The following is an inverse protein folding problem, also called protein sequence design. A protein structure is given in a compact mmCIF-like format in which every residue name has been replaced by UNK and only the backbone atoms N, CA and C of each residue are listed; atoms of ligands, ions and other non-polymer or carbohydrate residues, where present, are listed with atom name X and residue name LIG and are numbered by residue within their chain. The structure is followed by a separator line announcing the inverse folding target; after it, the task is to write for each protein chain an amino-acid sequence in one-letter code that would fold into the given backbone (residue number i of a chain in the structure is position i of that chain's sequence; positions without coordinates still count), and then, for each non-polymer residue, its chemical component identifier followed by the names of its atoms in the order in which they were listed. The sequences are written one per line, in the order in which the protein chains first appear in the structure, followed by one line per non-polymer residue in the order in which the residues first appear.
data_IF_936042057816
#
_entry.id   IF_936042057816
#
_cell.length_a   1.000
_cell.length_b   1.000
_cell.length_c   1.000
_cell.angle_alpha   90.00
_cell.angle_beta   90.00
_cell.angle_gamma   90.00
#
_symmetry.space_group_name_H-M   'P 1'
#
loop_
_entity.id
_entity.type
_entity.pdbx_description
1 polymer ?
#
# COMPACT_ATOMS: atom_id res chain seq x y z
N UNK A 1 -58.03 36.06 -35.78
CA UNK A 1 -57.85 34.70 -35.44
C UNK A 1 -56.24 34.73 -35.56
N UNK A 2 -55.13 35.06 -35.39
CA UNK A 2 -53.68 35.54 -35.56
C UNK A 2 -53.05 35.10 -33.58
N UNK A 3 -53.39 34.75 -32.56
CA UNK A 3 -52.97 34.83 -31.13
C UNK A 3 -53.06 34.29 -30.30
N UNK A 4 -53.76 32.73 -30.86
CA UNK A 4 -53.76 31.31 -30.33
C UNK A 4 -52.12 30.52 -30.46
N UNK A 5 -52.06 30.00 -31.10
CA UNK A 5 -51.22 29.70 -32.01
C UNK A 5 -49.44 29.47 -31.63
N UNK A 6 -49.21 30.53 -30.85
CA UNK A 6 -47.91 31.20 -30.69
C UNK A 6 -47.42 30.48 -28.84
N UNK A 7 -48.79 30.75 -28.14
CA UNK A 7 -48.63 30.20 -26.62
C UNK A 7 -48.12 29.08 -26.77
N UNK A 8 -48.42 27.91 -27.68
CA UNK A 8 -48.73 26.81 -27.06
C UNK A 8 -47.09 25.92 -27.85
N UNK A 9 -46.84 26.70 -28.81
CA UNK A 9 -45.37 26.34 -28.78
C UNK A 9 -44.27 26.54 -27.82
N UNK A 10 -44.34 27.46 -26.93
CA UNK A 10 -43.36 27.76 -26.11
C UNK A 10 -43.71 26.97 -24.56
N UNK A 11 -44.72 26.01 -24.31
CA UNK A 11 -44.92 25.40 -23.35
C UNK A 11 -44.18 23.76 -23.43
N UNK A 12 -43.88 23.45 -24.95
CA UNK A 12 -43.80 22.28 -25.10
C UNK A 12 -42.39 21.92 -25.56
N UNK A 13 -41.26 23.00 -25.31
CA UNK A 13 -39.63 23.30 -25.26
C UNK A 13 -39.05 22.89 -24.28
N UNK A 14 -40.07 23.70 -22.81
CA UNK A 14 -39.89 23.22 -21.21
C UNK A 14 -39.54 22.04 -20.54
N UNK A 15 -40.41 21.35 -21.71
CA UNK A 15 -40.68 19.88 -21.03
C UNK A 15 -39.75 18.46 -21.28
N UNK A 16 -38.67 19.04 -22.20
CA UNK A 16 -37.43 18.29 -23.09
C UNK A 16 -36.41 17.89 -21.66
N UNK A 17 -36.08 19.00 -21.27
CA UNK A 17 -34.64 19.75 -20.59
C UNK A 17 -34.72 19.28 -19.35
N UNK A 18 -35.49 18.43 -19.04
CA UNK A 18 -35.56 17.62 -17.54
C UNK A 18 -35.40 16.55 -17.08
N UNK A 19 -34.48 15.42 -18.22
CA UNK A 19 -34.00 13.91 -17.25
C UNK A 19 -32.92 13.83 -17.46
N UNK A 20 -31.99 14.57 -17.60
CA UNK A 20 -30.87 14.49 -17.86
C UNK A 20 -29.68 14.71 -16.31
N UNK A 21 -29.96 14.98 -15.45
CA UNK A 21 -29.83 15.03 -13.90
C UNK A 21 -29.83 13.94 -13.03
N UNK A 22 -30.66 12.46 -13.40
CA UNK A 22 -31.18 11.99 -12.52
C UNK A 22 -30.28 10.51 -12.54
N UNK A 23 -29.14 10.40 -13.10
CA UNK A 23 -28.19 10.11 -12.60
C UNK A 23 -27.42 10.44 -11.22
N UNK A 24 -27.90 10.30 -10.23
CA UNK A 24 -27.12 10.83 -9.19
C UNK A 24 -26.46 8.85 -8.91
N UNK A 25 -25.62 8.74 -8.94
CA UNK A 25 -25.18 7.48 -8.48
C UNK A 25 -25.51 7.04 -7.21
N UNK A 26 -26.73 5.63 -7.45
CA UNK A 26 -27.31 5.83 -5.85
C UNK A 26 -26.64 5.08 -4.89
N UNK A 27 -26.09 5.85 -4.06
CA UNK A 27 -25.18 5.03 -2.93
C UNK A 27 -25.61 3.93 -2.53
N UNK A 28 -25.26 2.97 -2.27
CA UNK A 28 -26.00 1.59 -1.75
C UNK A 28 -26.46 2.10 -0.81
N UNK A 29 -27.94 1.66 -0.78
CA UNK A 29 -28.65 1.91 0.69
C UNK A 29 -28.49 0.83 2.33
N UNK A 30 -27.90 1.53 3.10
CA UNK A 30 -26.92 0.58 4.31
C UNK A 30 -28.39 -0.72 4.64
N UNK A 31 -27.76 -1.90 4.62
CA UNK A 31 -28.40 -3.03 4.88
C UNK A 31 -29.59 -3.12 6.24
N UNK A 32 -30.64 -3.31 5.84
CA UNK A 32 -32.29 -2.70 7.02
C UNK A 32 -31.46 -2.95 8.29
N UNK A 33 -32.09 -1.55 8.90
CA UNK A 33 -31.84 -1.11 10.66
C UNK A 33 -31.06 -2.26 11.68
N UNK A 34 -31.26 -3.76 11.61
CA UNK A 34 -31.36 -4.03 12.59
C UNK A 34 -30.65 -5.45 12.82
N UNK A 35 -29.52 -5.70 12.40
CA UNK A 35 -28.61 -6.40 11.95
C UNK A 35 -27.17 -5.57 11.99
N UNK A 36 -26.67 -6.17 13.02
CA UNK A 36 -25.03 -5.26 13.38
C UNK A 36 -24.08 -6.71 12.76
N UNK A 37 -23.49 -6.30 11.83
CA UNK A 37 -22.21 -6.77 11.42
C UNK A 37 -20.51 -6.53 11.66
N UNK A 38 -19.94 -7.25 12.05
CA UNK A 38 -18.57 -7.19 12.36
C UNK A 38 -17.34 -7.41 11.21
N UNK A 39 -17.04 -7.01 10.97
CA UNK A 39 -16.18 -6.87 9.77
C UNK A 39 -14.35 -6.93 10.00
N UNK A 40 -13.62 -8.20 10.65
CA UNK A 40 -12.60 -8.17 11.20
C UNK A 40 -10.99 -8.04 9.76
N UNK A 41 -10.43 -7.32 9.90
CA UNK A 41 -9.10 -7.46 9.07
C UNK A 41 -8.15 -7.52 9.72
N UNK A 42 -6.85 -8.12 9.61
CA UNK A 42 -5.50 -7.92 9.33
C UNK A 42 -4.81 -7.83 8.51
N UNK A 43 -3.11 -7.37 8.67
CA UNK A 43 -2.55 -7.79 7.54
C UNK A 43 -1.01 -6.28 7.63
N UNK A 44 -1.03 -6.20 6.69
CA UNK A 44 0.09 -5.01 6.19
C UNK A 44 0.36 -3.47 6.56
N UNK A 45 1.21 -2.97 7.72
CA UNK A 45 1.16 -1.64 8.18
C UNK A 45 1.16 -1.01 7.29
N UNK A 46 1.74 -0.70 5.53
CA UNK A 46 1.49 0.59 5.01
C UNK A 46 -0.24 0.49 4.60
N UNK A 47 -1.29 0.12 4.59
CA UNK A 47 -2.83 1.29 4.37
C UNK A 47 -2.96 1.10 5.76
N UNK A 48 -2.82 0.47 7.22
CA UNK A 48 -3.02 0.85 8.13
C UNK A 48 -3.83 2.61 8.04
N UNK A 49 -3.23 3.51 7.97
CA UNK A 49 -3.71 4.88 8.43
C UNK A 49 -4.63 5.54 7.23
N UNK A 50 -4.63 4.55 6.08
CA UNK A 50 -6.02 4.56 5.20
C UNK A 50 -7.20 3.97 5.66
N UNK A 51 -6.75 2.92 6.25
CA UNK A 51 -7.90 1.32 6.51
C UNK A 51 -8.59 2.38 7.32
N UNK A 52 -7.84 2.51 8.36
CA UNK A 52 -8.27 3.45 9.66
C UNK A 52 -9.24 4.94 9.51
N UNK A 53 -8.84 5.25 8.55
CA UNK A 53 -10.01 6.69 8.08
C UNK A 53 -11.24 6.10 7.43
N UNK A 54 -11.13 5.27 6.81
CA UNK A 54 -12.17 4.40 5.80
C UNK A 54 -13.06 3.48 6.89
N UNK A 55 -12.64 2.98 7.76
CA UNK A 55 -13.79 2.32 9.01
C UNK A 55 -14.30 3.90 9.58
N UNK A 56 -13.80 4.51 10.11
CA UNK A 56 -14.53 5.98 10.56
C UNK A 56 -15.50 6.04 9.45
N UNK A 57 -15.46 6.90 8.25
CA UNK A 57 -16.29 7.66 7.60
C UNK A 57 -17.35 6.84 6.85
N UNK A 58 -16.88 4.99 7.29
CA UNK A 58 -17.61 4.13 6.33
C UNK A 58 -18.82 3.93 8.06
N UNK A 59 -18.14 4.01 8.93
CA UNK A 59 -19.17 3.81 10.53
C UNK A 59 -19.89 5.32 10.85
N UNK A 60 -20.00 6.61 9.76
CA UNK A 60 -20.63 7.14 9.77
C UNK A 60 -21.83 7.21 9.15
N UNK A 61 -21.62 6.49 7.99
CA UNK A 61 -22.64 6.00 6.88
C UNK A 61 -23.36 4.89 7.30
N UNK A 62 -22.77 3.86 8.10
CA UNK A 62 -23.05 2.82 7.80
C UNK A 62 -23.01 2.08 9.52
N UNK A 63 -23.52 2.99 10.22
CA UNK A 63 -23.86 2.70 11.62
C UNK A 63 -23.84 1.39 12.43
N UNK A 64 -24.44 0.43 11.74
CA UNK A 64 -24.60 -1.05 12.00
C UNK A 64 -23.44 -1.79 11.40
N UNK A 65 -22.44 -1.48 10.69
CA UNK A 65 -21.05 -1.95 10.01
C UNK A 65 -20.16 -1.39 11.09
N UNK A 66 -19.33 -2.54 12.39
CA UNK A 66 -18.65 -2.27 12.71
C UNK A 66 -17.19 -3.11 12.44
N UNK A 67 -16.24 -2.49 11.80
CA UNK A 67 -15.00 -3.06 10.90
C UNK A 67 -13.58 -2.32 11.92
N UNK A 68 -13.25 -3.73 11.83
CA UNK A 68 -11.78 -3.52 12.43
C UNK A 68 -10.63 -4.13 11.65
N UNK A 69 -9.46 -3.58 11.94
CA UNK A 69 -8.46 -3.91 11.55
C UNK A 69 -6.70 -3.79 12.09
N UNK A 70 -6.19 -5.08 12.26
CA UNK A 70 -5.30 -5.01 13.20
C UNK A 70 -3.96 -4.74 12.04
N UNK A 71 -2.85 -3.95 12.42
CA UNK A 71 -2.22 -3.70 12.09
C UNK A 71 -0.86 -4.63 12.23
N UNK A 72 -0.69 -5.70 11.50
CA UNK A 72 0.33 -7.06 12.53
C UNK A 72 0.91 -7.39 11.07
N UNK A 73 1.66 -6.50 10.10
CA UNK A 73 2.21 -7.03 8.82
C UNK A 73 1.46 -7.71 7.71
N UNK A 74 1.67 -7.79 6.68
CA UNK A 74 1.75 -8.65 5.84
C UNK A 74 1.67 -10.07 5.78
N UNK A 75 2.60 -10.50 6.38
CA UNK A 75 3.03 -11.76 7.06
C UNK A 75 1.90 -12.56 7.80
N UNK A 76 1.32 -11.77 8.69
CA UNK A 76 0.50 -12.19 10.23
C UNK A 76 -0.66 -12.06 9.22
N UNK A 77 -0.97 -11.07 8.68
CA UNK A 77 -2.16 -10.87 8.02
C UNK A 77 -2.47 -12.19 6.95
N UNK A 78 -1.90 -12.31 6.15
CA UNK A 78 -2.07 -13.46 5.01
C UNK A 78 -1.96 -15.03 5.96
N UNK A 79 -1.89 -15.19 7.41
CA UNK A 79 -1.76 -16.67 7.76
C UNK A 79 -3.26 -16.07 8.42
N UNK A 80 -3.32 -15.32 9.25
CA UNK A 80 -4.89 -15.75 9.62
C UNK A 80 -5.90 -15.61 8.66
N UNK A 81 -6.03 -15.23 7.49
CA UNK A 81 -6.84 -15.21 6.49
C UNK A 81 -6.67 -16.56 5.51
N UNK A 82 -5.66 -17.51 6.02
CA UNK A 82 -5.32 -18.32 5.39
C UNK A 82 -6.24 -19.26 6.12
N UNK A 83 -6.16 -19.16 7.69
CA UNK A 83 -6.97 -19.72 8.93
C UNK A 83 -8.35 -19.26 9.15
N UNK A 84 -8.71 -18.66 8.25
CA UNK A 84 -9.97 -17.93 8.31
C UNK A 84 -10.45 -17.47 9.86
N UNK A 85 -9.26 -16.86 10.47
CA UNK A 85 -9.46 -16.39 11.63
C UNK A 85 -10.06 -14.38 11.58
N UNK A 86 -9.69 -14.04 10.24
CA UNK A 86 -9.82 -12.70 9.33
C UNK A 86 -11.15 -12.83 8.28
N UNK A 87 -11.86 -12.14 8.08
CA UNK A 87 -12.75 -11.76 6.69
C UNK A 87 -11.50 -11.01 5.68
N UNK A 88 -10.92 -10.62 5.41
CA UNK A 88 -9.47 -9.84 5.09
C UNK A 88 -8.77 -9.82 5.57
N UNK A 89 -7.67 -9.16 4.61
CA UNK A 89 -6.58 -9.42 4.57
C UNK A 89 -5.93 -8.21 3.76
N UNK A 90 -4.98 -7.16 4.54
CA UNK A 90 -3.92 -6.28 3.70
C UNK A 90 -2.41 -6.78 3.66
N UNK A 91 -1.71 -6.67 2.50
CA UNK A 91 -0.77 -7.30 2.12
C UNK A 91 0.29 -6.02 1.01
N UNK A 92 1.64 -5.81 1.03
CA UNK A 92 2.10 -5.33 -0.06
C UNK A 92 2.45 -5.84 -0.92
N UNK A 93 2.38 -7.41 -0.65
CA UNK A 93 3.23 -8.58 -1.37
C UNK A 93 1.77 -9.60 -2.02
N UNK A 94 1.89 -10.31 -3.22
CA UNK A 94 0.78 -11.13 -3.83
C UNK A 94 1.15 -12.42 -2.93
N UNK A 95 0.12 -13.19 -2.73
CA UNK A 95 0.27 -14.50 -2.33
C UNK A 95 1.04 -15.65 -2.93
N UNK A 96 2.05 -15.60 -2.42
CA UNK A 96 2.85 -16.98 -3.18
C UNK A 96 2.21 -18.60 -3.82
N UNK A 97 2.72 -19.20 -4.00
CA UNK A 97 2.15 -19.84 -4.71
C UNK A 97 1.26 -21.27 -3.59
N UNK A 98 2.32 -21.21 -2.76
CA UNK A 98 2.24 -22.23 -1.56
C UNK A 98 0.99 -21.20 -0.60
N UNK A 99 1.13 -20.36 -0.51
CA UNK A 99 -0.38 -19.43 0.14
C UNK A 99 -1.64 -19.56 -0.72
N UNK A 100 -1.54 -19.66 -2.31
CA UNK A 100 -2.48 -19.30 -2.90
C UNK A 100 -3.42 -20.95 -3.12
N UNK A 101 -2.31 -21.61 -2.46
CA UNK A 101 -3.16 -23.21 -2.68
C UNK A 101 -3.59 -23.78 -1.53
N UNK A 102 -3.18 -22.78 -0.40
CA UNK A 102 -3.86 -22.90 1.01
C UNK A 102 -5.52 -22.22 0.85
N UNK A 103 -5.01 -21.37 -0.05
CA UNK A 103 -6.89 -20.32 -0.06
C UNK A 103 -6.84 -19.75 -1.75
N UNK A 104 -7.47 -20.73 -1.93
CA UNK A 104 -7.65 -20.94 -3.67
C UNK A 104 -8.46 -19.94 -4.15
N UNK A 105 -9.38 -19.22 -3.27
CA UNK A 105 -10.14 -18.47 -4.18
C UNK A 105 -10.07 -17.03 -3.90
N UNK A 106 -9.16 -16.80 -2.80
CA UNK A 106 -8.74 -15.20 -2.27
C UNK A 106 -8.42 -14.77 -3.86
N UNK A 107 -9.22 -13.32 -3.51
CA UNK A 107 -8.69 -12.02 -4.58
C UNK A 107 -7.78 -11.42 -4.30
N UNK A 108 -7.10 -10.70 -4.67
CA UNK A 108 -6.56 -9.52 -4.95
C UNK A 108 -7.03 -8.35 -5.28
N UNK A 109 -7.39 -7.32 -4.67
CA UNK A 109 -7.66 -6.19 -4.60
C UNK A 109 -6.97 -5.19 -4.57
N UNK A 110 -6.33 -4.05 -5.87
CA UNK A 110 -5.18 -3.09 -5.50
C UNK A 110 -6.15 -1.81 -4.95
N UNK A 111 -5.84 -1.45 -3.52
CA UNK A 111 -6.54 -0.32 -3.03
C UNK A 111 -5.34 0.76 -2.52
N UNK A 112 -4.23 0.69 -2.44
CA UNK A 112 -3.63 1.66 -2.41
C UNK A 112 -2.09 2.02 -3.00
N UNK A 113 -1.55 2.65 -3.35
CA UNK A 113 -0.08 2.92 -3.94
C UNK A 113 0.81 3.57 -2.95
N UNK A 114 1.89 3.28 -2.86
CA UNK A 114 3.40 4.09 -2.23
C UNK A 114 4.76 3.79 -3.23
N UNK A 115 5.32 4.61 -2.42
CA UNK A 115 6.39 4.15 -2.52
C UNK A 115 7.44 4.07 -1.47
N UNK A 116 8.35 2.56 -1.56
CA UNK A 116 9.04 2.23 -0.70
C UNK A 116 10.66 3.44 -1.26
N UNK A 117 11.22 3.89 -0.14
CA UNK A 117 12.25 4.73 0.15
C UNK A 117 13.35 4.51 1.00
N UNK A 118 14.03 4.32 0.77
CA UNK A 118 15.81 4.21 2.29
C UNK A 118 15.70 5.43 2.41
N UNK A 119 15.87 5.39 3.53
CA UNK A 119 15.99 6.23 4.72
C UNK A 119 17.68 6.66 5.30
N UNK A 120 18.24 7.55 5.76
CA UNK A 120 19.86 7.23 6.28
C UNK A 120 19.72 8.15 7.41
N UNK A 121 20.44 8.47 8.54
CA UNK A 121 20.81 9.01 9.38
C UNK A 121 22.54 9.27 9.48
N UNK A 122 22.44 10.50 8.99
CA UNK A 122 24.33 10.76 9.27
C UNK A 122 24.17 12.15 9.75
N UNK A 123 24.73 12.39 10.53
CA UNK A 123 24.68 13.55 11.36
C UNK A 123 25.35 14.73 10.54
N UNK A 124 26.68 14.11 10.29
CA UNK A 124 27.34 14.71 8.84
C UNK A 124 27.20 15.27 7.75
N UNK A 125 25.88 14.63 6.88
CA UNK A 125 25.18 14.78 5.59
C UNK A 125 23.89 15.18 5.90
N UNK A 126 23.76 16.42 4.90
CA UNK A 126 22.01 17.27 4.94
C UNK A 126 21.21 16.22 4.57
N UNK A 127 19.97 15.86 4.71
CA UNK A 127 19.16 14.88 5.06
C UNK A 127 18.45 14.83 3.67
N UNK A 128 19.49 15.31 2.13
CA UNK A 128 18.59 15.51 0.95
C UNK A 128 20.37 15.45 0.59
N UNK A 129 20.31 14.46 -0.60
CA UNK A 129 21.60 14.31 -1.22
C UNK A 129 22.48 13.23 -1.72
N UNK A 130 22.25 12.13 -0.64
CA UNK A 130 23.10 10.77 -0.44
C UNK A 130 22.77 10.08 -1.74
N UNK A 131 23.08 9.97 -2.82
CA UNK A 131 23.44 8.70 -3.88
C UNK A 131 24.09 7.51 -3.94
N UNK A 132 22.69 6.81 -3.45
CA UNK A 132 23.23 5.08 -3.54
C UNK A 132 22.50 4.65 -4.58
N UNK A 133 23.19 3.33 -4.89
CA UNK A 133 22.71 2.58 -6.42
C UNK A 133 22.39 1.56 -6.07
N UNK A 134 21.49 0.91 -6.50
CA UNK A 134 20.65 -0.50 -6.17
C UNK A 134 21.80 -1.35 -5.66
N UNK A 135 22.67 -1.78 -6.25
CA UNK A 135 24.03 -2.47 -5.55
C UNK A 135 24.54 -1.82 -4.58
N UNK A 136 25.09 -0.85 -4.60
CA UNK A 136 25.20 -0.07 -3.21
C UNK A 136 24.88 -0.68 -1.84
N UNK A 137 23.02 -0.01 -1.87
CA UNK A 137 22.34 -0.52 -0.99
C UNK A 137 22.22 -2.28 -0.84
N UNK A 138 22.16 -2.99 -1.91
CA UNK A 138 22.40 -4.41 -1.78
C UNK A 138 23.68 -4.90 -0.72
N UNK A 139 24.74 -4.29 -1.39
CA UNK A 139 26.33 -4.66 -0.56
C UNK A 139 26.09 -4.12 0.64
N UNK A 140 25.53 -3.25 0.90
CA UNK A 140 25.20 -2.91 2.65
C UNK A 140 24.71 -3.91 2.64
N UNK A 141 23.20 -4.20 2.51
CA UNK A 141 22.61 -5.60 3.17
C UNK A 141 23.32 -6.75 3.10
N UNK A 142 24.36 -6.96 2.24
CA UNK A 142 24.78 -8.31 2.22
C UNK A 142 26.30 -7.70 3.08
N UNK A 143 26.48 -6.73 3.61
CA UNK A 143 27.37 -6.46 4.81
C UNK A 143 28.85 -6.47 4.05
N UNK A 144 29.02 -6.07 2.80
CA UNK A 144 30.46 -6.08 2.02
C UNK A 144 30.40 -4.43 2.06
N UNK A 145 29.57 -3.50 2.17
CA UNK A 145 29.72 -1.98 2.37
C UNK A 145 29.61 -1.99 3.89
N UNK A 146 30.42 -1.27 4.86
CA UNK A 146 30.26 -1.17 6.40
C UNK A 146 30.36 -0.14 6.32
N UNK A 147 31.25 1.03 5.78
CA UNK A 147 31.11 2.25 6.40
C UNK A 147 30.68 3.31 5.34
N UNK A 148 30.33 4.23 5.48
CA UNK A 148 29.66 5.43 4.99
C UNK A 148 30.43 5.69 4.08
N UNK A 149 32.10 5.96 4.20
CA UNK A 149 32.98 7.06 3.21
C UNK A 149 33.61 5.43 2.80
N UNK A 150 32.92 4.23 2.11
CA UNK A 150 33.46 3.29 1.13
C UNK A 150 33.40 3.89 0.25
N UNK A 151 34.33 3.61 -0.98
CA UNK A 151 34.51 3.86 -2.27
C UNK A 151 33.87 4.00 -3.40
N UNK A 152 32.75 2.79 -3.32
CA UNK A 152 31.96 2.42 -4.21
C UNK A 152 30.59 3.76 -3.76
N UNK A 153 30.47 4.37 -2.52
CA UNK A 153 30.01 5.36 -2.02
C UNK A 153 30.14 6.54 -2.58
N UNK A 154 31.66 7.03 -2.06
CA UNK A 154 32.07 8.14 -2.21
C UNK A 154 32.18 8.41 -3.91
N UNK A 155 32.09 7.39 -4.77
CA UNK A 155 32.28 7.65 -6.26
C UNK A 155 30.72 8.48 -6.73
N UNK A 156 29.81 8.10 -6.39
CA UNK A 156 28.46 8.45 -6.65
C UNK A 156 28.30 9.80 -5.99
N UNK A 157 29.21 10.26 -5.28
CA UNK A 157 28.62 11.89 -4.55
C UNK A 157 30.08 12.12 -4.22
N UNK A 158 30.84 12.72 -5.78
CA UNK A 158 31.69 13.36 -5.74
C UNK A 158 31.41 14.99 -4.69
N UNK A 159 32.62 15.30 -4.05
CA UNK A 159 32.60 16.56 -3.19
C UNK A 159 31.66 16.51 -1.71
N UNK A 160 31.02 15.24 -1.93
CA UNK A 160 30.59 15.25 0.05
C UNK A 160 31.82 14.18 0.85
N UNK A 161 31.88 15.18 1.77
CA UNK A 161 32.56 14.75 2.97
C UNK A 161 31.94 13.37 3.88
N UNK A 162 32.35 12.42 3.27
CA UNK A 162 31.35 11.08 4.01
C UNK A 162 31.85 10.50 4.64
N UNK A 163 31.63 10.60 6.66
CA UNK A 163 32.26 10.48 7.28
C UNK A 163 32.73 8.43 7.72
N UNK A 164 33.83 8.43 8.53
CA UNK A 164 34.36 6.92 8.53
C UNK A 164 33.89 6.02 9.93
N UNK A 165 32.37 5.99 9.72
CA UNK A 165 31.93 5.73 10.60
C UNK A 165 30.66 4.53 9.89
N UNK A 166 30.55 3.16 10.80
CA UNK A 166 30.15 2.06 10.29
C UNK A 166 28.32 2.69 10.00
N UNK A 167 28.18 1.44 9.01
CA UNK A 167 26.24 1.53 8.74
C UNK A 167 25.76 0.41 9.19
N UNK A 168 24.80 0.55 9.96
CA UNK A 168 23.99 -0.41 10.46
C UNK A 168 23.01 -0.40 9.71
N UNK A 169 22.45 -1.50 9.09
CA UNK A 169 21.14 -1.52 8.20
C UNK A 169 20.07 -1.98 9.22
N UNK A 170 18.78 -1.29 8.86
CA UNK A 170 17.61 -1.56 9.70
C UNK A 170 16.69 -2.42 8.98
N UNK A 171 16.28 -3.41 9.57
CA UNK A 171 15.21 -4.12 8.84
C UNK A 171 14.05 -4.59 9.92
N UNK A 172 12.91 -4.70 9.14
CA UNK A 172 11.86 -5.47 9.82
C UNK A 172 12.03 -6.75 10.47
N UNK A 173 11.78 -6.88 11.73
CA UNK A 173 11.86 -8.31 12.56
C UNK A 173 10.77 -9.10 12.42
N UNK A 174 9.05 -8.88 11.60
CA UNK A 174 8.33 -9.65 11.50
C UNK A 174 8.36 -9.60 9.89
N UNK A 175 7.01 -10.57 9.13
CA UNK A 175 6.43 -10.85 8.04
C UNK A 175 5.69 -9.28 7.54
N UNK A 176 6.75 -8.90 6.71
CA UNK A 176 6.26 -7.47 6.14
C UNK A 176 6.58 -7.66 4.70
N UNK A 177 5.36 -7.40 3.90
CA UNK A 177 4.86 -6.78 2.34
C UNK A 177 6.02 -5.70 2.19
N UNK A 178 6.42 -4.78 2.92
CA UNK A 178 7.11 -3.67 2.45
C UNK A 178 8.42 -4.61 2.18
N UNK A 179 9.54 -5.36 3.32
CA UNK A 179 10.92 -6.24 3.25
C UNK A 179 10.39 -6.73 1.53
N UNK A 180 9.48 -7.61 1.22
CA UNK A 180 9.43 -8.40 -0.06
C UNK A 180 9.36 -7.18 -0.82
N UNK A 181 8.85 -6.39 -1.11
CA UNK A 181 8.84 -5.13 -2.21
C UNK A 181 10.25 -5.06 -2.23
N UNK A 182 11.10 -4.48 -1.22
CA UNK A 182 12.29 -4.31 -1.10
C UNK A 182 13.76 -5.37 -1.47
N UNK A 183 12.70 -6.53 -1.22
CA UNK A 183 14.11 -7.51 -1.39
C UNK A 183 13.77 -8.05 -2.41
N UNK A 184 12.90 -8.06 -3.59
CA UNK A 184 12.48 -8.63 -4.30
C UNK A 184 13.69 -7.38 -5.42
N UNK A 185 13.39 -5.65 -4.94
CA UNK A 185 13.88 -4.79 -5.86
C UNK A 185 15.35 -5.31 -5.85
N UNK A 186 15.99 -5.48 -4.55
CA UNK A 186 17.37 -6.01 -4.27
C UNK A 186 17.71 -7.38 -5.26
N UNK A 187 17.00 -7.83 -5.29
CA UNK A 187 17.15 -9.46 -6.34
C UNK A 187 17.43 -9.11 -7.60
N UNK A 188 17.05 -8.12 -7.77
CA UNK A 188 16.38 -7.80 -9.25
C UNK A 188 17.62 -7.04 -9.80
N UNK A 189 18.52 -6.30 -8.98
CA UNK A 189 19.60 -5.01 -9.09
C UNK A 189 20.89 -6.17 -8.67
N UNK A 190 21.11 -7.27 -7.84
CA UNK A 190 22.18 -7.84 -7.67
C UNK A 190 21.73 -9.41 -7.32
N UNK A 191 22.67 -10.31 -8.65
CA UNK A 191 22.45 -11.75 -8.67
C UNK A 191 23.26 -11.95 -7.09
N UNK A 192 24.18 -11.51 -6.59
CA UNK A 192 24.67 -11.72 -5.53
C UNK A 192 23.29 -11.97 -3.96
N UNK A 193 22.54 -10.67 -3.96
CA UNK A 193 21.65 -10.57 -3.46
C UNK A 193 20.83 -11.25 -3.46
N UNK A 194 20.01 -12.25 -5.07
CA UNK A 194 19.35 -13.10 -5.09
C UNK A 194 19.25 -14.59 -4.74
N UNK A 195 20.89 -14.46 -4.79
CA UNK A 195 21.53 -16.14 -4.36
C UNK A 195 21.14 -16.28 -2.97
N UNK A 196 21.70 -15.12 -2.37
CA UNK A 196 22.52 -15.48 -0.56
C UNK A 196 21.30 -15.01 0.33
N UNK A 197 20.46 -14.23 -0.21
CA UNK A 197 19.46 -13.57 0.47
C UNK A 197 17.60 -14.28 -0.10
N UNK A 198 17.95 -13.79 -1.52
CA UNK A 198 16.55 -13.70 -2.22
C UNK A 198 15.47 -12.88 -1.75
N UNK A 199 14.26 -13.10 -2.17
CA UNK A 199 13.03 -12.33 -1.82
C UNK A 199 12.08 -13.07 -0.89
N UNK A 200 11.66 -12.38 0.14
CA UNK A 200 10.74 -12.72 1.11
C UNK A 200 10.17 -11.62 2.29
N UNK A 201 9.24 -11.60 2.63
CA UNK A 201 8.06 -10.99 3.43
C UNK A 201 9.22 -11.42 5.12
N UNK A 202 9.72 -12.29 5.13
CA UNK A 202 10.52 -12.68 6.18
C UNK A 202 12.08 -13.24 5.78
N UNK A 203 13.46 -12.54 5.88
CA UNK A 203 14.51 -12.72 5.05
C UNK A 203 15.66 -11.89 6.00
#
# INVERSE_FOLDING_TARGET
MRTITSVMALVALVAILTPLYANAEQVPQPPTKFQQFQINGAGATFPFPLIDLWRVEYNKLYSNVNLNYQSIGSGGGVKQHIEKTVDFTGTDAPLTTSERELAPKTLHIPEAIGGVTVVYNIPEIPNKGLKLTGNDIADIYLGKIKKWNDPKIAQNNPGVVLPNTDIVPVRRSDGSGTTFVFTDYLSTVSSEFEKTVGKGKSV
#
